data_IF_310359635682
#
_entry.id   IF_310359635682
#
_cell.length_a   1.000
_cell.length_b   1.000
_cell.length_c   1.000
_cell.angle_alpha   90.00
_cell.angle_beta   90.00
_cell.angle_gamma   90.00
#
_symmetry.space_group_name_H-M   'P 1'
#
loop_
_entity.id
_entity.type
_entity.pdbx_description
1 polymer ?
#
# COMPACT_ATOMS: atom_id res chain seq x y z
N UNK A 1 -5.47 2.25 15.31
CA UNK A 1 -6.25 1.68 15.21
C UNK A 1 -6.21 0.68 14.96
N UNK A 2 -6.09 -0.78 15.46
CA UNK A 2 -5.72 -2.39 14.64
C UNK A 2 -6.80 -2.32 14.21
N UNK A 3 -6.90 -3.28 13.02
CA UNK A 3 -7.35 -3.58 12.38
C UNK A 3 -6.93 -5.29 11.69
N UNK A 4 -7.79 -6.01 12.18
CA UNK A 4 -7.70 -7.41 11.57
C UNK A 4 -8.28 -7.88 10.09
N UNK A 5 -7.46 -8.54 9.07
CA UNK A 5 -8.45 -9.39 7.74
C UNK A 5 -8.79 -10.08 7.81
N UNK A 6 -10.39 -10.17 7.71
CA UNK A 6 -11.04 -11.43 8.02
C UNK A 6 -10.72 -12.74 6.98
N UNK A 7 -11.40 -13.91 6.91
CA UNK A 7 -10.89 -14.90 6.29
C UNK A 7 -11.00 -14.54 4.83
N UNK A 8 -11.95 -13.57 4.10
CA UNK A 8 -12.30 -13.27 3.01
C UNK A 8 -11.20 -12.37 2.47
N UNK A 9 -10.82 -11.23 3.13
CA UNK A 9 -10.16 -10.52 2.89
C UNK A 9 -8.43 -11.05 2.77
N UNK A 10 -8.15 -12.15 3.99
CA UNK A 10 -6.89 -12.82 3.74
C UNK A 10 -6.72 -13.36 2.34
N UNK A 11 -7.72 -14.02 1.63
CA UNK A 11 -8.16 -14.52 0.14
C UNK A 11 -7.58 -13.79 -0.81
N UNK A 12 -8.61 -12.42 -0.40
CA UNK A 12 -8.16 -11.49 -1.77
C UNK A 12 -6.99 -11.26 -1.50
N UNK A 13 -6.34 -10.64 -0.65
CA UNK A 13 -4.86 -9.85 -0.44
C UNK A 13 -3.83 -11.22 -0.87
N UNK A 14 -3.67 -12.87 -0.56
CA UNK A 14 -3.19 -13.43 -1.10
C UNK A 14 -3.38 -14.19 -3.24
N UNK A 15 -4.83 -13.38 -3.43
CA UNK A 15 -5.03 -13.66 -4.65
C UNK A 15 -4.63 -12.28 -5.34
N UNK A 16 -4.61 -11.23 -5.09
CA UNK A 16 -4.10 -10.31 -5.50
C UNK A 16 -2.33 -9.68 -5.53
N UNK A 17 -1.88 -10.33 -4.49
CA UNK A 17 -0.39 -10.54 -4.76
C UNK A 17 -0.07 -10.99 -5.64
N UNK A 18 -0.24 -12.71 -5.36
CA UNK A 18 0.34 -13.47 -6.54
C UNK A 18 -0.29 -13.20 -8.55
N UNK A 19 -1.52 -12.77 -8.81
CA UNK A 19 -2.04 -11.86 -9.37
C UNK A 19 -1.05 -11.23 -10.21
N UNK A 20 -0.80 -10.07 -9.29
CA UNK A 20 0.17 -8.65 -9.47
C UNK A 20 1.66 -9.35 -9.96
N UNK A 21 2.01 -9.91 -8.88
CA UNK A 21 3.64 -10.84 -9.41
C UNK A 21 3.79 -11.62 -10.44
N UNK A 22 2.51 -12.06 -10.77
CA UNK A 22 2.77 -13.21 -11.79
C UNK A 22 2.87 -11.77 -13.12
N UNK A 23 1.67 -11.08 -13.15
CA UNK A 23 1.18 -10.00 -14.54
C UNK A 23 2.31 -9.10 -14.51
N UNK A 24 3.45 -8.87 -13.16
CA UNK A 24 5.11 -8.37 -13.25
C UNK A 24 6.14 -8.82 -13.80
N UNK A 25 5.66 -10.54 -13.52
CA UNK A 25 6.95 -11.29 -14.09
C UNK A 25 6.27 -11.42 -15.91
N UNK A 26 5.17 -11.81 -16.43
CA UNK A 26 4.63 -11.88 -17.77
C UNK A 26 4.79 -10.78 -18.12
N UNK A 27 5.00 -9.67 -17.74
CA UNK A 27 5.33 -8.34 -18.58
C UNK A 27 6.70 -7.81 -19.00
N UNK A 28 7.76 -8.23 -17.81
CA UNK A 28 9.27 -8.46 -17.84
C UNK A 28 9.61 -7.38 -16.99
N UNK A 29 8.59 -7.13 -16.20
CA UNK A 29 9.00 -6.11 -15.16
C UNK A 29 10.20 -6.50 -14.24
N UNK A 30 11.05 -5.85 -14.22
CA UNK A 30 12.34 -5.91 -13.71
C UNK A 30 12.00 -6.02 -11.92
N UNK A 31 12.40 -6.79 -11.17
CA UNK A 31 12.20 -6.79 -9.75
C UNK A 31 13.78 -5.51 -9.17
N UNK A 32 13.16 -4.72 -8.11
CA UNK A 32 13.82 -3.36 -7.56
C UNK A 32 14.13 -3.61 -6.26
N UNK A 33 13.74 -4.78 -5.53
CA UNK A 33 13.61 -4.91 -3.98
C UNK A 33 14.72 -5.09 -3.70
N UNK A 34 15.60 -5.09 -2.80
CA UNK A 34 16.87 -5.25 -2.09
C UNK A 34 16.36 -5.63 -0.40
N UNK A 35 17.06 -6.88 -0.46
CA UNK A 35 16.88 -7.34 1.12
C UNK A 35 16.57 -9.05 1.10
N UNK A 36 16.49 -9.86 1.98
CA UNK A 36 16.15 -10.83 2.34
C UNK A 36 14.84 -11.54 2.37
N UNK A 37 14.04 -10.82 1.92
CA UNK A 37 12.37 -10.68 1.63
C UNK A 37 11.72 -11.10 0.08
N UNK A 38 11.05 -12.10 0.43
CA UNK A 38 10.66 -12.65 -1.08
C UNK A 38 10.10 -11.11 -1.36
N UNK A 39 9.85 -10.95 -2.86
CA UNK A 39 8.90 -10.39 -3.59
C UNK A 39 7.47 -10.79 -3.29
N UNK A 40 7.13 -11.99 -3.11
CA UNK A 40 5.92 -12.43 -2.90
C UNK A 40 5.32 -11.79 -1.74
N UNK A 41 6.14 -11.98 -0.57
CA UNK A 41 6.01 -11.70 0.58
C UNK A 41 5.94 -10.13 0.91
N UNK A 42 6.62 -9.13 0.03
CA UNK A 42 6.69 -7.77 -0.11
C UNK A 42 5.39 -7.35 -0.58
N UNK A 43 4.76 -8.34 -1.68
CA UNK A 43 3.15 -7.42 -2.16
C UNK A 43 2.36 -7.92 -1.31
N UNK A 44 2.31 -9.38 -0.79
CA UNK A 44 1.29 -9.59 0.43
C UNK A 44 1.07 -8.68 1.43
N UNK A 45 2.27 -8.26 2.27
CA UNK A 45 2.40 -7.31 3.10
C UNK A 45 1.56 -5.52 2.75
N UNK A 46 2.11 -5.26 1.40
CA UNK A 46 2.24 -4.20 1.01
C UNK A 46 0.26 -4.04 0.56
N UNK A 47 0.17 -5.42 -0.05
CA UNK A 47 -1.63 -5.43 -0.55
C UNK A 47 -2.63 -5.47 0.87
N UNK A 48 -2.02 -6.41 1.59
CA UNK A 48 -3.10 -6.58 2.72
C UNK A 48 -2.80 -4.97 3.62
N UNK A 49 -1.72 -4.26 3.87
CA UNK A 49 -2.18 -3.05 4.41
C UNK A 49 -2.90 -2.05 3.51
N UNK A 50 -2.36 -2.43 2.35
CA UNK A 50 -4.03 -1.38 1.15
C UNK A 50 -5.43 -1.79 1.70
N UNK A 51 -5.46 -2.91 1.77
CA UNK A 51 -6.82 -3.85 2.38
C UNK A 51 -7.35 -2.84 3.57
N UNK A 52 -6.50 -2.91 4.52
CA UNK A 52 -6.32 -2.57 5.74
C UNK A 52 -6.92 -0.94 6.08
N UNK A 53 -6.40 -0.73 5.26
CA UNK A 53 -6.44 1.34 5.28
C UNK A 53 -7.94 1.56 4.34
N UNK A 54 -8.47 0.69 2.82
CA UNK A 54 -9.90 0.71 2.57
C UNK A 54 -10.39 0.42 3.83
N UNK A 55 -10.71 -0.53 4.83
CA UNK A 55 -11.52 -0.74 5.50
C UNK A 55 -11.49 0.82 6.72
N UNK A 56 -10.39 1.06 7.25
CA UNK A 56 -10.34 2.34 8.15
C UNK A 56 -11.13 3.14 6.90
N UNK A 57 -11.39 3.53 5.71
CA UNK A 57 -11.74 4.58 5.12
C UNK A 57 -13.13 4.27 4.84
N UNK A 58 -13.13 2.84 4.83
CA UNK A 58 -14.90 2.40 4.22
C UNK A 58 -15.11 2.61 3.20
N UNK A 59 -13.90 1.89 2.59
CA UNK A 59 -14.10 1.82 0.93
C UNK A 59 -13.51 1.38 -0.17
N UNK A 60 -14.16 0.83 -1.08
CA UNK A 60 -14.37 -0.81 -1.89
C UNK A 60 -12.59 -0.78 -2.29
N UNK A 61 -11.52 -1.86 -1.89
CA UNK A 61 -10.83 -2.04 -2.59
C UNK A 61 -10.32 -2.11 -3.81
N UNK A 62 -9.17 -1.88 -5.01
CA UNK A 62 -8.90 -1.99 -5.98
C UNK A 62 -8.30 -3.29 -6.36
N UNK A 63 -9.47 -4.25 -7.18
CA UNK A 63 -9.18 -5.31 -7.21
C UNK A 63 -8.36 -5.89 -8.39
N UNK A 64 -7.66 -4.62 -9.45
CA UNK A 64 -6.61 -4.66 -10.50
C UNK A 64 -5.78 -5.81 -10.58
N UNK A 65 -5.38 -6.39 -11.44
CA UNK A 65 -4.22 -7.32 -11.32
C UNK A 65 -3.05 -7.15 -12.19
N UNK A 66 -3.59 -6.22 -13.43
CA UNK A 66 -3.06 -5.62 -14.38
C UNK A 66 -1.77 -4.56 -13.68
N UNK A 67 -1.01 -4.53 -13.94
CA UNK A 67 0.25 -3.02 -13.21
C UNK A 67 -0.10 -2.26 -14.03
N UNK A 68 -0.62 -2.47 -15.36
CA UNK A 68 -0.73 -1.41 -15.84
C UNK A 68 -2.14 -0.29 -16.31
N UNK A 69 -2.73 -0.56 -15.64
CA UNK A 69 -3.68 -0.21 -15.47
C UNK A 69 -4.37 0.46 -13.83
N UNK A 70 -2.62 0.06 -12.86
CA UNK A 70 -3.15 0.91 -11.54
C UNK A 70 -2.83 1.70 -11.57
N UNK A 71 -3.78 3.05 -10.92
CA UNK A 71 -3.67 4.42 -10.73
C UNK A 71 -2.00 4.50 -9.66
N UNK A 72 -1.62 5.78 -9.77
CA UNK A 72 -0.34 5.92 -8.69
C UNK A 72 -1.07 6.43 -7.71
N UNK A 73 -2.26 5.99 -7.30
CA UNK A 73 -2.56 6.11 -5.65
C UNK A 73 -2.80 5.04 -5.30
N UNK A 74 -2.94 4.32 -3.93
CA UNK A 74 -3.82 2.87 -3.50
C UNK A 74 -4.92 2.59 -3.50
N UNK A 75 -5.62 4.05 -3.21
CA UNK A 75 -7.16 4.48 -2.72
C UNK A 75 -7.36 5.58 -2.91
N UNK A 76 -8.77 5.97 -3.29
CA UNK A 76 -9.58 7.10 -2.99
C UNK A 76 -10.53 7.24 -1.70
N UNK A 77 -10.60 8.24 -0.80
CA UNK A 77 -11.46 8.34 0.16
C UNK A 77 -12.95 9.15 -0.51
N UNK A 78 -13.77 8.37 0.29
CA UNK A 78 -14.99 9.26 -0.36
C UNK A 78 -15.43 10.51 -0.42
N UNK A 79 -14.68 11.09 -0.10
CA UNK A 79 -14.51 12.74 -0.48
C UNK A 79 -13.49 12.88 -1.61
N UNK A 80 -12.87 11.80 -2.21
CA UNK A 80 -11.87 12.06 -3.31
C UNK A 80 -10.52 12.25 -3.36
N UNK A 81 -10.15 12.09 -1.80
CA UNK A 81 -8.69 12.16 -1.72
C UNK A 81 -8.07 10.63 -2.14
N UNK A 82 -6.93 10.98 -3.11
CA UNK A 82 -5.86 10.51 -3.56
C UNK A 82 -5.15 9.80 -2.16
N UNK A 83 -4.97 8.05 -1.45
CA UNK A 83 -4.19 7.93 -0.32
C UNK A 83 -2.94 6.96 -1.07
N UNK A 84 -2.10 7.15 -0.27
CA UNK A 84 -0.50 6.01 -0.78
C UNK A 84 -0.94 5.28 0.76
N UNK A 85 -0.48 4.15 0.95
CA UNK A 85 -0.51 3.23 1.86
C UNK A 85 0.72 2.87 1.91
N UNK A 86 1.39 3.36 2.99
CA UNK A 86 2.90 2.60 3.51
C UNK A 86 2.60 1.67 4.19
N UNK A 87 3.29 0.52 4.20
CA UNK A 87 3.26 -0.33 5.24
C UNK A 87 4.35 -1.22 6.18
N UNK A 88 4.80 -1.56 7.13
CA UNK A 88 6.13 -1.58 7.48
C UNK A 88 5.22 -2.96 8.62
N UNK A 89 6.78 -3.52 8.99
CA UNK A 89 6.26 -4.50 10.10
C UNK A 89 7.25 -4.16 11.54
N UNK A 90 7.95 -2.67 10.89
CA UNK A 90 8.64 -2.52 12.20
C UNK A 90 7.91 -1.49 13.22
N UNK A 91 8.10 -1.82 14.17
CA UNK A 91 7.16 -0.17 15.31
C UNK A 91 7.58 0.46 15.37
N UNK A 92 8.79 1.02 14.87
CA UNK A 92 9.72 2.66 14.98
C UNK A 92 9.51 3.18 13.17
N UNK A 93 8.72 2.43 12.38
CA UNK A 93 8.08 2.74 10.97
C UNK A 93 8.16 3.94 10.64
N UNK A 94 8.83 4.96 10.12
CA UNK A 94 8.12 5.88 9.81
C UNK A 94 8.06 6.55 8.26
N UNK A 95 7.19 6.85 7.99
CA UNK A 95 6.48 7.41 6.98
C UNK A 95 7.07 8.28 6.00
N UNK A 96 7.78 8.00 5.04
CA UNK A 96 8.38 7.98 3.84
C UNK A 96 8.28 8.22 2.78
N UNK A 97 8.02 9.38 1.81
CA UNK A 97 7.13 9.12 0.75
C UNK A 97 8.55 8.92 -0.63
N UNK A 98 8.37 8.39 -1.16
CA UNK A 98 9.03 7.96 -2.96
C UNK A 98 9.58 9.13 -3.36
N UNK A 99 11.17 8.96 -3.79
CA UNK A 99 11.17 10.20 -4.79
C UNK A 99 10.67 10.37 -6.07
N UNK A 100 10.05 9.12 -6.59
CA UNK A 100 9.16 9.57 -7.53
C UNK A 100 7.88 9.77 -7.64
N UNK A 101 7.31 9.99 -6.29
CA UNK A 101 5.64 10.30 -6.14
C UNK A 101 5.82 11.62 -6.15
N UNK A 102 4.64 12.40 -6.65
CA UNK A 102 4.88 14.37 -6.69
C UNK A 102 3.31 14.28 -5.87
N UNK A 103 3.13 16.07 -5.03
CA UNK A 103 1.89 15.95 -4.54
C UNK A 103 1.19 16.36 -5.69
N UNK A 104 1.20 16.57 -7.01
CA UNK A 104 -0.33 16.31 -7.76
C UNK A 104 -0.67 14.78 -8.05
N UNK A 105 0.43 13.98 -7.53
CA UNK A 105 -0.05 11.98 -7.75
C UNK A 105 -0.95 11.80 -6.19
N UNK A 106 -0.48 12.34 -5.39
CA UNK A 106 -1.19 11.88 -4.42
C UNK A 106 -1.23 13.15 -2.84
N UNK A 107 -2.35 12.90 -2.19
CA UNK A 107 -2.94 14.00 -1.10
C UNK A 107 -2.76 13.52 0.10
N UNK A 108 -2.67 12.22 0.10
CA UNK A 108 -2.50 11.48 1.93
C UNK A 108 -1.44 10.57 1.57
N UNK A 109 -0.72 10.52 2.52
CA UNK A 109 -0.03 9.21 2.91
C UNK A 109 -0.66 8.30 4.23
N UNK A 110 -0.78 7.51 4.84
CA UNK A 110 -0.89 6.62 5.56
C UNK A 110 0.02 5.98 5.88
N UNK A 111 0.53 5.65 7.00
CA UNK A 111 0.94 4.57 7.34
C UNK A 111 0.63 3.19 8.48
N UNK A 112 1.04 2.35 8.02
CA UNK A 112 0.22 0.74 8.47
C UNK A 112 1.28 -0.07 9.00
N UNK A 113 1.61 -0.42 10.49
CA UNK A 113 2.69 -1.14 10.57
C UNK A 113 1.73 -2.44 11.46
N UNK A 114 2.58 -3.31 11.09
CA UNK A 114 2.01 -4.68 11.14
C UNK A 114 2.62 -5.72 10.73
N UNK A 115 1.96 -6.97 10.70
CA UNK A 115 2.16 -8.40 9.99
C UNK A 115 1.16 -9.14 9.66
N UNK A 116 1.09 -9.64 8.69
CA UNK A 116 -0.18 -10.33 7.88
C UNK A 116 -0.90 -11.33 9.18
N UNK A 117 -2.32 -11.35 9.57
CA UNK A 117 -3.26 -10.74 9.13
C UNK A 117 -3.44 -9.20 9.92
N UNK A 118 -2.61 -8.96 10.72
CA UNK A 118 -3.08 -8.01 11.95
C UNK A 118 -2.14 -6.66 11.83
N UNK A 119 -2.49 -5.58 11.71
CA UNK A 119 -1.86 -4.29 11.27
C UNK A 119 -2.64 -3.22 12.28
N UNK A 120 -2.05 -2.41 12.79
CA UNK A 120 -2.04 -1.43 13.43
C UNK A 120 -2.12 0.23 11.94
N UNK A 121 -3.01 1.13 11.98
CA UNK A 121 -3.03 2.12 11.57
C UNK A 121 -2.52 3.22 12.11
N UNK A 122 -1.35 3.96 12.28
CA UNK A 122 -0.80 4.66 13.41
C UNK A 122 -0.83 6.18 13.27
N UNK A 123 -0.59 6.52 11.84
CA UNK A 123 -0.85 8.07 11.13
C UNK A 123 -0.92 8.08 9.69
N UNK A 124 -0.64 9.71 9.80
CA UNK A 124 -0.87 9.73 8.61
C UNK A 124 -0.88 11.24 8.29
N UNK A 125 -0.17 11.82 6.93
CA UNK A 125 0.46 12.76 6.57
C UNK A 125 -0.30 13.29 4.80
N UNK A 126 -0.49 14.95 4.92
CA UNK A 126 -0.65 15.63 3.63
C UNK A 126 0.92 15.42 2.96
N UNK A 127 0.65 15.36 1.39
CA UNK A 127 1.68 14.81 0.92
C UNK A 127 2.49 15.56 0.65
N UNK A 128 2.05 17.50 0.76
CA UNK A 128 2.80 18.44 1.10
C UNK A 128 3.75 18.61 2.06
N UNK A 129 3.56 17.86 3.22
CA UNK A 129 4.12 17.75 4.17
C UNK A 129 5.08 17.18 4.49
N UNK A 130 5.20 15.98 3.14
CA UNK A 130 6.42 14.80 3.42
C UNK A 130 7.25 15.07 1.82
N UNK A 131 6.64 15.46 0.55
CA UNK A 131 7.08 15.67 -0.32
C UNK A 131 7.76 17.54 -0.77
N UNK A 132 6.99 18.24 -0.03
CA UNK A 132 8.26 19.77 -0.49
C UNK A 132 9.11 19.63 0.26
N UNK A 133 9.91 20.21 -0.09
CA UNK A 133 11.41 20.98 0.35
C UNK A 133 11.20 21.38 1.52
N UNK A 134 12.04 20.82 2.75
CA UNK A 134 12.40 21.65 3.74
C UNK A 134 13.94 22.41 3.70
N UNK A 135 13.11 24.06 4.08
CA UNK A 135 13.97 24.81 3.83
C UNK A 135 14.69 25.39 5.15
#
# INVERSE_FOLDING_TARGET
MRITLNQAEQKLALYLAKARYLNARNNGTKDLKVGGQSNEETDLEGIAGELVACKFFNVYPDTETNLKDLPKYDLLTSKGSRVDVKTTKYKNGRLLATLNKKVSEVDIYVLVIGSFPVYDVVGWAKSEELIAPKN
#
